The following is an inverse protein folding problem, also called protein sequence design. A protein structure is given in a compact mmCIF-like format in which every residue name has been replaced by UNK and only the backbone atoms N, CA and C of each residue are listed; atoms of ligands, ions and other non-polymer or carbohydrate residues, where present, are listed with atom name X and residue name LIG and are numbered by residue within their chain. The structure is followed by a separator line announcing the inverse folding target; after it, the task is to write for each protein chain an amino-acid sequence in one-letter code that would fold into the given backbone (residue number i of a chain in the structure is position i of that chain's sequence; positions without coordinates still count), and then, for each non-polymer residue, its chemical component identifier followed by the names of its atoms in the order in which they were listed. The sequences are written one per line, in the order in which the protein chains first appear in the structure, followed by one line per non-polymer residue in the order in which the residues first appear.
data_IF_070329773745
#
_entry.id   IF_070329773745
#
_cell.length_a   1.000
_cell.length_b   1.000
_cell.length_c   1.000
_cell.angle_alpha   90.00
_cell.angle_beta   90.00
_cell.angle_gamma   90.00
#
_symmetry.space_group_name_H-M   'P 1'
#
loop_
_entity.id
_entity.type
_entity.pdbx_description
1 polymer ?
#
# COMPACT_ATOMS: atom_id res chain seq x y z
N UNK A 1 11.23 -16.12 1.71
CA UNK A 1 9.91 -16.20 2.00
C UNK A 1 9.72 -15.77 3.01
N UNK A 2 9.03 -14.36 3.34
CA UNK A 2 8.72 -14.19 4.82
C UNK A 2 6.69 -13.93 5.29
N UNK A 3 6.78 -15.14 5.90
CA UNK A 3 5.23 -15.64 6.13
C UNK A 3 4.83 -14.23 7.36
N UNK A 4 4.05 -13.29 6.37
CA UNK A 4 2.78 -12.52 7.14
C UNK A 4 1.31 -13.00 7.19
N UNK A 5 0.90 -12.61 8.30
CA UNK A 5 -0.59 -12.50 8.12
C UNK A 5 -1.31 -11.39 7.60
N UNK A 6 -1.84 -10.40 6.82
CA UNK A 6 -2.33 -9.28 6.35
C UNK A 6 -3.39 -9.67 5.32
N UNK A 7 -4.45 -8.66 5.32
CA UNK A 7 -5.36 -8.67 4.47
C UNK A 7 -4.75 -8.72 2.77
N UNK A 8 -5.80 -8.82 1.64
CA UNK A 8 -5.79 -8.64 0.37
C UNK A 8 -5.48 -7.14 0.34
N UNK A 9 -5.74 -6.38 0.60
CA UNK A 9 -5.31 -4.47 0.46
C UNK A 9 -4.07 -4.24 1.18
N UNK A 10 -3.92 -4.96 2.27
CA UNK A 10 -2.02 -4.53 2.34
C UNK A 10 -1.20 -5.42 1.81
N UNK A 11 -1.63 -6.92 1.41
CA UNK A 11 -0.07 -7.17 0.69
C UNK A 11 -0.29 -7.18 -1.36
N UNK A 12 -1.33 -6.07 -1.33
CA UNK A 12 -1.59 -5.67 -2.69
C UNK A 12 -0.79 -4.19 -2.76
N UNK A 13 -1.04 -3.48 -1.44
CA UNK A 13 -0.18 -2.24 -1.67
C UNK A 13 1.24 -2.16 -1.53
N UNK A 14 1.52 -3.31 -0.18
CA UNK A 14 3.18 -3.95 -0.47
C UNK A 14 4.12 -4.04 -1.62
N UNK A 15 3.60 -4.61 -2.66
CA UNK A 15 3.64 -4.46 -3.37
C UNK A 15 3.55 -3.26 -4.92
N UNK A 16 2.64 -3.25 -4.86
CA UNK A 16 2.60 -2.02 -5.34
C UNK A 16 3.39 -0.78 -4.97
N UNK A 17 3.70 -0.32 -3.77
CA UNK A 17 4.56 0.61 -3.17
C UNK A 17 6.07 0.53 -3.66
N UNK A 18 6.24 -1.34 -3.43
CA UNK A 18 7.81 -1.40 -3.80
C UNK A 18 7.96 -1.13 -5.49
N UNK A 19 7.22 -1.08 -5.94
CA UNK A 19 7.46 -0.82 -8.32
C UNK A 19 6.81 0.51 -8.51
N UNK A 20 6.30 1.32 -7.94
CA UNK A 20 5.49 2.99 -8.14
C UNK A 20 6.16 4.27 -7.41
N UNK A 21 7.18 4.60 -8.57
CA UNK A 21 7.80 6.03 -8.05
C UNK A 21 6.72 7.14 -7.73
N UNK A 22 4.97 6.86 -8.39
CA UNK A 22 4.16 7.37 -8.50
C UNK A 22 2.82 6.96 -8.36
N UNK A 23 1.98 7.53 -7.55
CA UNK A 23 0.76 6.86 -7.52
C UNK A 23 -0.61 7.89 -7.24
N UNK A 24 -1.47 8.47 -8.47
CA UNK A 24 -2.35 8.69 -8.28
C UNK A 24 -3.80 8.42 -7.75
N UNK A 25 -4.20 8.60 -6.94
CA UNK A 25 -5.20 7.83 -5.89
C UNK A 25 -6.35 8.96 -5.74
N UNK A 26 -8.02 8.25 -5.82
CA UNK A 26 -9.05 8.60 -4.99
C UNK A 26 -9.65 7.35 -4.39
N UNK A 27 -10.37 8.15 -3.02
CA UNK A 27 -10.64 7.21 -2.14
C UNK A 27 -12.13 6.87 -2.47
N UNK A 28 -12.22 4.93 -2.60
CA UNK A 28 -13.45 4.49 -2.86
C UNK A 28 -13.32 3.09 -2.23
N UNK A 29 -14.68 3.03 -1.62
CA UNK A 29 -15.06 1.30 -1.13
C UNK A 29 -14.99 0.06 -1.66
N UNK A 30 -13.86 -0.95 -1.89
CA UNK A 30 -13.25 -1.54 -0.68
C UNK A 30 -11.62 -0.79 -0.62
N UNK A 31 -11.13 -0.22 -1.80
CA UNK A 31 -9.92 -0.02 -1.87
C UNK A 31 -9.07 1.17 -1.37
N UNK A 32 -9.75 2.31 -0.85
CA UNK A 32 -9.43 2.91 0.37
C UNK A 32 -7.91 2.55 1.16
N UNK A 33 -7.84 1.55 1.78
CA UNK A 33 -7.06 0.84 2.73
C UNK A 33 -5.64 0.81 2.32
N UNK A 34 -5.68 0.50 0.37
CA UNK A 34 -4.23 0.28 -0.05
C UNK A 34 -3.61 1.65 -0.30
N UNK A 35 -4.50 2.85 -0.39
CA UNK A 35 -3.71 3.87 -0.79
C UNK A 35 -3.64 4.66 0.37
N UNK A 36 -4.01 4.12 1.60
CA UNK A 36 -3.72 4.76 2.96
C UNK A 36 -2.55 4.26 3.78
N UNK A 37 -2.01 2.90 3.14
CA UNK A 37 -1.23 2.27 3.27
C UNK A 37 0.34 2.82 2.84
N UNK A 38 0.18 3.20 1.59
CA UNK A 38 0.65 3.51 0.86
C UNK A 38 1.44 4.71 1.68
N UNK A 39 0.60 6.03 1.42
CA UNK A 39 0.91 6.86 1.89
C UNK A 39 1.61 7.35 3.49
N UNK A 40 0.85 6.51 4.47
CA UNK A 40 1.86 6.06 6.03
C UNK A 40 3.38 5.19 5.47
N UNK A 41 3.46 4.46 4.53
CA UNK A 41 4.48 4.47 4.51
C UNK A 41 5.51 5.50 3.83
N UNK A 42 5.24 5.98 3.01
CA UNK A 42 5.90 7.41 2.30
C UNK A 42 6.21 8.58 3.39
N UNK A 43 4.98 8.56 4.38
CA UNK A 43 5.29 9.29 5.82
C UNK A 43 6.93 9.16 6.31
N UNK A 44 6.79 7.63 6.50
CA UNK A 44 7.55 6.75 6.91
C UNK A 44 8.74 6.71 6.53
N UNK A 45 9.17 7.16 5.49
CA UNK A 45 9.93 7.08 4.45
C UNK A 45 10.43 6.00 3.91
N UNK A 46 9.92 4.82 4.29
CA UNK A 46 9.63 3.57 3.73
C UNK A 46 10.07 3.61 2.17
N UNK A 47 11.26 2.87 1.55
CA UNK A 47 11.66 2.99 0.40
C UNK A 47 11.27 1.28 0.01
#
# INVERSE_FOLDING_TARGET
MKKMTIDGNTAAAHIAYAFSDVAAIYPITPSSPMAENCDDWAGQGRK
#
